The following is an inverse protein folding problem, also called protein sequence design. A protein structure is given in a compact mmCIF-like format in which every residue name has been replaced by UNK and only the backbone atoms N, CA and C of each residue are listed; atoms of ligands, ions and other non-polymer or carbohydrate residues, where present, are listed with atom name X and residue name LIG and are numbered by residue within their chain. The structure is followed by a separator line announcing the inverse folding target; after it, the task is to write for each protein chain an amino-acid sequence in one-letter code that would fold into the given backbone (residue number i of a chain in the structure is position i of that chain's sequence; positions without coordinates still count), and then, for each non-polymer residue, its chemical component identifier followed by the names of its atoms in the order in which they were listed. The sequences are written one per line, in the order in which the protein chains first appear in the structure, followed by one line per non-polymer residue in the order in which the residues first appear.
data_IF_012828465639
#
_entry.id   IF_012828465639
#
_cell.length_a   1.000
_cell.length_b   1.000
_cell.length_c   1.000
_cell.angle_alpha   90.00
_cell.angle_beta   90.00
_cell.angle_gamma   90.00
#
_symmetry.space_group_name_H-M   'P 1'
#
loop_
_entity.id
_entity.type
_entity.pdbx_description
1 polymer ?
#
# COMPACT_ATOMS: atom_id res chain seq x y z
N UNK A 1 -7.47 -13.43 -17.01
CA UNK A 1 -7.83 -12.06 -16.82
C UNK A 1 -6.32 -11.51 -16.90
N UNK A 2 -7.23 -9.67 -16.88
CA UNK A 2 -5.86 -9.03 -16.31
C UNK A 2 -6.54 -8.14 -14.97
N UNK A 3 -5.40 -7.77 -14.05
CA UNK A 3 -6.11 -7.85 -12.68
C UNK A 3 -4.76 -6.41 -12.24
N UNK A 4 -4.85 -5.70 -11.95
CA UNK A 4 -4.55 -3.94 -11.77
C UNK A 4 -3.40 -5.07 -11.04
N UNK A 5 -1.98 -4.00 -10.66
CA UNK A 5 -1.06 -3.80 -9.58
C UNK A 5 -1.21 -2.71 -8.96
N UNK A 6 -0.83 -2.16 -8.07
CA UNK A 6 -1.02 -1.06 -7.00
C UNK A 6 0.02 -0.65 -6.45
N UNK A 7 0.83 0.22 -6.97
CA UNK A 7 1.80 0.51 -5.98
C UNK A 7 1.83 1.58 -4.69
N UNK A 8 1.40 1.97 -3.70
CA UNK A 8 1.20 2.58 -2.70
C UNK A 8 2.34 3.38 -2.23
N UNK A 9 3.50 3.04 -2.16
CA UNK A 9 4.99 3.49 -2.47
C UNK A 9 5.01 4.76 -3.52
N UNK A 10 5.28 4.47 -4.43
CA UNK A 10 5.00 5.26 -5.99
C UNK A 10 3.69 6.30 -6.00
N UNK A 11 2.52 6.07 -5.74
CA UNK A 11 1.72 6.78 -5.82
C UNK A 11 1.92 8.24 -4.72
N UNK A 12 2.25 8.19 -3.50
CA UNK A 12 2.70 8.92 -2.67
C UNK A 12 3.54 9.59 -3.32
N UNK A 13 4.67 8.87 -3.50
CA UNK A 13 6.09 9.97 -3.91
C UNK A 13 5.46 10.83 -5.26
N UNK A 14 4.65 10.04 -6.19
CA UNK A 14 3.96 11.00 -7.17
C UNK A 14 3.69 12.12 -6.66
N UNK A 15 1.99 11.79 -5.89
CA UNK A 15 2.13 13.21 -5.03
C UNK A 15 2.55 14.26 -4.42
N UNK A 16 3.95 13.98 -3.70
CA UNK A 16 4.87 14.38 -2.66
C UNK A 16 4.63 14.17 -0.69
N UNK A 17 3.50 13.32 -0.89
CA UNK A 17 3.13 13.01 0.28
C UNK A 17 1.93 13.02 0.65
N UNK A 18 0.64 12.98 -0.51
CA UNK A 18 -0.75 13.16 -0.19
C UNK A 18 -1.24 11.57 0.28
N UNK A 19 -0.78 10.55 0.87
CA UNK A 19 -1.41 9.48 1.77
C UNK A 19 -0.82 9.33 2.96
N UNK A 20 -1.83 10.53 3.64
CA UNK A 20 -1.58 10.40 5.14
C UNK A 20 -2.43 9.62 6.16
N UNK A 21 -3.81 9.29 6.09
CA UNK A 21 -5.00 9.02 6.65
C UNK A 21 -5.10 7.40 5.75
N UNK A 22 -6.12 6.52 6.71
CA UNK A 22 -6.81 5.78 6.52
C UNK A 22 -7.91 6.14 5.18
N UNK A 23 -8.27 7.32 5.45
CA UNK A 23 -9.07 7.87 4.56
C UNK A 23 -8.54 8.54 2.88
N UNK A 24 -7.34 8.63 2.40
CA UNK A 24 -6.86 8.58 1.54
C UNK A 24 -7.04 7.09 0.92
N UNK A 25 -6.56 6.51 1.91
CA UNK A 25 -6.45 4.75 1.41
C UNK A 25 -7.85 4.63 0.83
N UNK A 26 -8.96 5.35 1.48
CA UNK A 26 -10.19 4.41 1.15
C UNK A 26 -11.15 5.30 0.07
N UNK A 27 -10.67 6.30 -0.45
CA UNK A 27 -10.98 6.96 -1.37
C UNK A 27 -10.03 6.35 -2.38
N UNK A 28 -8.91 5.80 -2.26
CA UNK A 28 -7.97 5.16 -3.75
C UNK A 28 -8.66 3.69 -3.86
N UNK A 29 -9.15 3.28 -2.89
CA UNK A 29 -9.39 1.95 -2.97
C UNK A 29 -11.41 2.01 -3.48
N UNK A 30 -12.22 2.82 -2.80
CA UNK A 30 -12.82 2.97 -3.90
C UNK A 30 -13.45 3.57 -5.22
N UNK A 31 -12.17 4.06 -5.36
CA UNK A 31 -12.01 4.42 -6.95
C UNK A 31 -11.52 3.34 -8.04
N UNK A 32 -10.76 2.48 -7.28
CA UNK A 32 -11.24 1.02 -8.24
C UNK A 32 -12.01 0.51 -8.37
N UNK A 33 -12.40 0.11 -7.12
CA UNK A 33 -13.68 -0.85 -7.03
C UNK A 33 -15.07 0.28 -7.83
N UNK A 34 -15.17 1.43 -7.97
CA UNK A 34 -16.02 2.21 -8.81
C UNK A 34 -15.41 2.06 -10.47
N UNK A 35 -14.17 1.88 -9.97
CA UNK A 35 -14.00 1.83 -12.33
C UNK A 35 -14.15 0.50 -12.60
N UNK A 36 -13.13 -0.34 -11.49
CA UNK A 36 -12.99 -2.00 -12.08
C UNK A 36 -13.78 -2.78 -11.43
N UNK A 37 -14.66 -2.96 -10.36
CA UNK A 37 -15.58 -3.79 -10.00
C UNK A 37 -14.69 -4.35 -8.85
N UNK A 38 -15.72 -4.61 -8.02
CA UNK A 38 -15.20 -5.44 -6.72
C UNK A 38 -14.44 -6.68 -6.82
N UNK A 39 -14.69 -7.12 -7.85
CA UNK A 39 -13.71 -8.86 -8.50
C UNK A 39 -12.25 -7.93 -8.41
N UNK A 40 -11.86 -6.96 -9.19
CA UNK A 40 -10.59 -7.02 -9.62
C UNK A 40 -10.12 -5.91 -8.62
N UNK A 41 -10.72 -5.19 -7.11
CA UNK A 41 -10.44 -4.74 -6.40
C UNK A 41 -10.08 -5.38 -5.48
N UNK A 42 -10.42 -7.07 -5.09
CA UNK A 42 -10.25 -7.97 -3.89
C UNK A 42 -9.45 -8.77 -4.48
N UNK A 43 -8.99 -8.83 -5.78
CA UNK A 43 -7.93 -10.02 -5.79
C UNK A 43 -6.80 -8.97 -6.86
N UNK A 44 -6.56 -8.26 -6.54
CA UNK A 44 -5.13 -7.27 -6.92
C UNK A 44 -3.98 -7.41 -6.19
N UNK A 45 -2.77 -7.11 -7.19
CA UNK A 45 -1.61 -7.10 -6.47
C UNK A 45 -1.21 -5.49 -6.07
N UNK A 46 -0.72 -5.62 -4.91
CA UNK A 46 -0.34 -4.74 -4.41
C UNK A 46 1.28 -4.56 -4.15
N UNK A 47 2.23 -3.38 -4.47
CA UNK A 47 3.50 -3.40 -4.03
C UNK A 47 3.31 -2.41 -2.97
N UNK A 48 4.51 -2.42 -2.04
CA UNK A 48 4.27 -1.62 -1.15
C UNK A 48 5.78 -1.88 -0.21
N UNK A 49 6.76 -0.83 -0.54
CA UNK A 49 7.33 0.31 -0.09
C UNK A 49 7.30 1.63 0.90
N UNK A 50 8.10 2.11 1.54
CA UNK A 50 8.43 3.92 1.78
C UNK A 50 9.04 4.24 0.68
N UNK A 51 9.18 5.56 -0.05
CA UNK A 51 9.45 5.71 -1.22
C UNK A 51 10.18 7.27 -0.77
N UNK A 52 11.65 7.49 -0.34
CA UNK A 52 12.03 8.80 -1.36
C UNK A 52 12.22 9.29 -2.30
N UNK A 53 11.42 10.67 -2.29
CA UNK A 53 11.56 11.31 -3.67
C UNK A 53 11.73 12.76 -3.26
N UNK A 54 12.23 13.04 -4.90
CA UNK A 54 12.64 14.82 -4.72
C UNK A 54 11.48 15.27 -5.82
N UNK A 55 12.14 16.48 -6.11
CA UNK A 55 10.66 17.33 -7.20
C UNK A 55 11.03 16.45 -8.65
N UNK A 56 11.59 15.60 -8.96
CA UNK A 56 12.16 14.91 -10.19
C UNK A 56 11.23 13.67 -9.66
N UNK A 57 10.98 13.18 -9.02
CA UNK A 57 10.10 11.81 -9.02
C UNK A 57 11.17 11.24 -7.81
N UNK A 58 10.81 9.60 -8.02
CA UNK A 58 11.10 9.39 -6.82
C UNK A 58 13.07 8.74 -7.26
N UNK A 59 13.43 8.44 -5.70
CA UNK A 59 14.89 8.21 -5.67
C UNK A 59 15.42 7.08 -5.50
N UNK A 60 14.69 6.61 -4.49
CA UNK A 60 15.07 5.23 -3.57
C UNK A 60 13.87 4.24 -2.65
N UNK A 61 13.56 3.35 -3.37
CA UNK A 61 12.72 2.36 -2.06
C UNK A 61 13.59 2.59 -0.78
N UNK A 62 12.70 2.56 0.25
CA UNK A 62 12.89 2.60 1.83
C UNK A 62 12.39 1.57 2.29
N UNK A 63 12.98 1.11 3.78
CA UNK A 63 12.27 -0.06 4.75
C UNK A 63 11.28 0.89 5.43
N UNK A 64 10.27 -0.16 6.26
CA UNK A 64 9.68 0.49 7.66
C UNK A 64 9.91 1.22 8.41
N UNK A 65 11.66 0.95 8.86
CA UNK A 65 12.03 1.58 9.94
C UNK A 65 12.23 2.95 9.08
N UNK A 66 12.13 3.84 8.19
CA UNK A 66 12.63 4.86 7.81
C UNK A 66 11.36 6.01 8.27
N UNK A 67 11.65 6.96 9.01
CA UNK A 67 10.53 7.71 9.60
C UNK A 67 9.93 9.05 8.91
N UNK A 68 10.87 9.97 7.56
CA UNK A 68 10.82 10.91 6.70
C UNK A 68 9.90 10.98 5.80
N UNK A 69 9.52 9.88 4.99
CA UNK A 69 8.67 9.29 4.36
C UNK A 69 8.06 8.31 4.30
N UNK A 70 7.12 8.27 3.84
CA UNK A 70 5.60 7.24 4.10
C UNK A 70 5.67 6.48 2.42
N UNK A 71 4.21 6.07 2.46
CA UNK A 71 3.27 5.95 3.13
C UNK A 71 3.52 4.84 4.42
N UNK A 72 2.58 4.95 5.39
CA UNK A 72 2.02 4.02 6.54
C UNK A 72 1.25 3.06 6.40
N UNK A 73 1.89 1.70 6.69
CA UNK A 73 0.98 0.72 6.13
C UNK A 73 0.13 0.20 6.30
N UNK A 74 0.03 0.79 7.75
CA UNK A 74 -1.35 0.02 8.91
C UNK A 74 -2.44 0.63 8.42
N UNK A 75 -3.12 1.60 7.56
CA UNK A 75 -3.99 2.31 7.30
C UNK A 75 -4.61 1.14 6.34
N UNK A 76 -3.64 0.94 5.77
CA UNK A 76 -4.19 0.00 4.36
C UNK A 76 -4.25 -1.55 5.01
N UNK A 77 -3.23 -1.91 5.66
CA UNK A 77 -3.59 -3.16 6.30
C UNK A 77 -4.67 -3.32 6.95
N UNK A 78 -5.10 -2.41 7.45
CA UNK A 78 -6.86 -2.19 8.50
C UNK A 78 -7.95 -2.30 7.18
N UNK A 79 -7.81 -1.39 5.94
CA UNK A 79 -8.84 -1.63 5.33
C UNK A 79 -9.20 -2.46 4.28
N UNK A 80 -7.96 -3.34 4.21
CA UNK A 80 -8.06 -4.35 3.42
C UNK A 80 -8.61 -5.61 4.44
N UNK A 81 -8.16 -5.38 5.73
CA UNK A 81 -9.37 -6.53 6.70
C UNK A 81 -10.47 -6.15 6.77
N UNK A 82 -10.90 -4.53 7.13
CA UNK A 82 -12.02 -4.86 7.71
C UNK A 82 -12.88 -4.96 5.86
N UNK A 83 -12.40 -4.42 4.87
CA UNK A 83 -13.60 -4.61 3.62
C UNK A 83 -13.02 -6.60 3.13
N UNK A 84 -12.94 -7.22 3.65
CA UNK A 84 -12.12 -8.57 2.97
C UNK A 84 -11.69 -8.88 1.99
N UNK A 85 -10.98 -8.15 2.00
CA UNK A 85 -10.00 -8.15 0.27
C UNK A 85 -9.22 -8.94 0.16
N UNK A 86 -8.77 -9.65 -0.76
CA UNK A 86 -8.32 -11.05 -0.70
C UNK A 86 -6.79 -10.39 -1.72
N UNK A 87 -6.24 -9.84 -1.26
CA UNK A 87 -5.19 -8.83 -2.58
C UNK A 87 -3.94 -9.83 -1.76
N UNK A 88 -2.86 -10.09 -3.06
CA UNK A 88 -1.51 -10.31 -3.07
C UNK A 88 -1.08 -9.18 -2.69
N UNK A 89 0.03 -8.90 -1.53
CA UNK A 89 0.77 -7.98 -0.89
C UNK A 89 2.39 -8.58 -1.20
N UNK A 90 3.01 -7.63 -2.61
CA UNK A 90 4.72 -7.70 -2.35
C UNK A 90 5.05 -6.59 -1.49
N UNK A 91 6.00 -6.67 -0.39
CA UNK A 91 7.03 -5.60 0.44
C UNK A 91 8.32 -5.79 -1.04
N UNK A 92 8.82 -3.93 -1.15
CA UNK A 92 9.81 -3.96 -1.97
C UNK A 92 10.68 -3.21 -1.23
N UNK A 93 10.68 -3.34 -0.37
CA UNK A 93 11.53 -2.74 1.13
C UNK A 93 13.03 -2.64 0.48
N UNK A 94 13.87 -1.84 0.71
CA UNK A 94 15.19 -1.99 0.34
C UNK A 94 16.04 -2.53 1.58
N UNK A 95 16.34 -3.98 1.30
CA UNK A 95 16.49 -5.15 2.12
C UNK A 95 16.06 -5.75 3.09
N UNK A 96 14.99 -5.43 3.40
CA UNK A 96 13.95 -5.69 4.23
C UNK A 96 12.88 -6.45 4.06
N UNK A 97 12.55 -7.06 2.90
CA UNK A 97 11.41 -7.39 2.03
C UNK A 97 10.86 -7.72 2.82
N UNK A 98 11.58 -9.12 3.26
CA UNK A 98 10.38 -10.65 4.25
C UNK A 98 10.09 -9.67 5.66
N UNK A 99 11.17 -9.25 6.45
CA UNK A 99 10.26 -8.35 7.81
C UNK A 99 9.54 -7.53 7.39
N UNK A 100 9.28 -6.70 6.48
CA UNK A 100 8.28 -5.47 6.47
C UNK A 100 7.36 -6.37 6.36
N UNK A 101 7.44 -7.39 5.20
CA UNK A 101 6.03 -8.12 5.02
C UNK A 101 5.36 -8.78 5.90
N UNK A 102 6.52 -9.37 7.20
CA UNK A 102 6.07 -9.84 8.11
C UNK A 102 5.20 -8.76 8.99
N UNK A 103 5.81 -7.58 9.22
CA UNK A 103 4.81 -6.43 9.87
C UNK A 103 3.55 -6.27 9.11
N UNK A 104 3.36 -6.11 7.77
CA UNK A 104 2.12 -5.74 7.50
C UNK A 104 1.40 -7.05 7.18
N UNK A 105 1.48 -8.52 7.44
CA UNK A 105 0.78 -9.45 7.83
C UNK A 105 0.64 -9.68 9.36
N UNK A 106 1.37 -9.00 10.35
CA UNK A 106 0.86 -8.91 12.04
C UNK A 106 -0.37 -7.89 12.09
N UNK A 107 -0.42 -6.95 10.79
CA UNK A 107 -0.93 -5.81 11.25
C UNK A 107 -2.45 -6.00 10.46
N UNK A 108 -2.28 -6.95 9.44
CA UNK A 108 -3.55 -6.95 8.98
C UNK A 108 -4.34 -8.57 9.68
N UNK A 109 -3.51 -9.51 10.54
CA UNK A 109 -4.49 -10.44 10.96
C UNK A 109 -4.96 -9.70 12.55
N UNK A 110 -4.22 -8.25 13.01
CA UNK A 110 -4.65 -7.96 14.04
C UNK A 110 -5.67 -6.97 13.87
N UNK A 111 -6.26 -6.79 12.54
CA UNK A 111 -7.73 -6.80 12.39
C UNK A 111 -8.51 -7.40 12.27
N UNK A 112 -8.14 -8.34 11.27
CA UNK A 112 -8.98 -9.33 11.71
C UNK A 112 -9.89 -9.80 12.89
N UNK A 113 -10.81 -9.51 12.68
CA UNK A 113 -12.56 -9.83 14.13
C UNK A 113 -13.16 -10.56 13.51
#
# INVERSE_FOLDING_TARGET
EMLPCVDFGHLNARTHGEIKTIDDYAAMLDKIENTLGHDRLSQMHIHFSKIEYTNSGERRHLTFADEIYGPQYEPLCELLAKRNLNCTVICESDGTQAEDASLMKKAYLGYLK
#
